data_IF_971260625810
#
_entry.id   IF_971260625810
#
_cell.length_a   1.000
_cell.length_b   1.000
_cell.length_c   1.000
_cell.angle_alpha   90.00
_cell.angle_beta   90.00
_cell.angle_gamma   90.00
#
_symmetry.space_group_name_H-M   'P 1'
#
loop_
_entity.id
_entity.type
_entity.pdbx_description
1 polymer ?
#
# COMPACT_ATOMS: atom_id res chain seq x y z
N UNK A 1 -4.60 -8.16 -7.79
CA UNK A 1 -3.95 -7.93 -8.87
C UNK A 1 -2.20 -9.14 -8.32
N UNK A 2 -1.99 -9.57 -9.08
CA UNK A 2 -0.68 -10.38 -8.73
C UNK A 2 0.62 -9.26 -8.58
N UNK A 3 1.51 -9.62 -7.45
CA UNK A 3 2.26 -8.71 -7.21
C UNK A 3 3.32 -8.75 -8.42
N UNK A 4 3.19 -9.80 -9.30
CA UNK A 4 4.22 -9.66 -10.54
C UNK A 4 3.79 -8.77 -11.41
N UNK A 5 2.39 -8.57 -11.61
CA UNK A 5 1.72 -7.98 -12.12
C UNK A 5 2.12 -6.09 -12.24
N UNK A 6 1.74 -5.81 -10.40
CA UNK A 6 1.88 -4.89 -10.21
C UNK A 6 3.51 -4.15 -10.51
N UNK A 7 4.74 -5.05 -10.33
CA UNK A 7 6.17 -4.68 -10.59
C UNK A 7 6.15 -4.26 -12.01
N UNK A 8 5.83 -5.27 -12.83
CA UNK A 8 5.72 -4.72 -14.43
C UNK A 8 4.65 -4.15 -14.78
N UNK A 9 4.09 -3.03 -13.96
CA UNK A 9 3.14 -2.23 -14.76
C UNK A 9 4.19 -0.94 -13.92
N UNK A 10 4.67 -0.77 -12.62
CA UNK A 10 5.52 0.03 -12.42
C UNK A 10 6.65 0.30 -12.89
N UNK A 11 7.89 -1.22 -13.05
CA UNK A 11 9.22 -0.98 -14.41
C UNK A 11 8.64 -0.11 -15.48
N UNK A 12 7.65 -0.48 -16.25
CA UNK A 12 7.12 0.18 -17.27
C UNK A 12 6.98 1.60 -16.99
N UNK A 13 6.08 1.81 -16.14
CA UNK A 13 5.64 3.27 -15.72
C UNK A 13 6.83 3.78 -15.47
N UNK A 14 7.50 3.60 -14.60
CA UNK A 14 9.26 4.62 -14.25
C UNK A 14 9.78 4.76 -16.14
N UNK A 15 10.11 3.54 -16.82
CA UNK A 15 10.76 3.91 -17.83
C UNK A 15 10.39 4.64 -19.10
N UNK A 16 8.74 4.82 -19.09
CA UNK A 16 7.86 6.02 -19.85
C UNK A 16 7.98 7.17 -19.30
N UNK A 17 8.16 7.23 -17.88
CA UNK A 17 7.97 8.70 -17.17
C UNK A 17 9.34 8.93 -16.78
N UNK A 18 10.57 8.80 -17.52
CA UNK A 18 11.78 8.84 -17.38
C UNK A 18 12.16 10.08 -18.05
N UNK A 19 13.09 10.88 -17.27
CA UNK A 19 13.60 12.39 -18.21
C UNK A 19 12.63 13.31 -18.31
N UNK A 20 11.71 13.79 -17.22
CA UNK A 20 10.50 14.65 -17.89
C UNK A 20 9.05 13.80 -18.41
N UNK A 21 9.55 12.58 -18.70
CA UNK A 21 8.44 12.23 -19.97
C UNK A 21 8.81 11.91 -21.02
N UNK A 22 10.14 12.02 -20.60
CA UNK A 22 10.82 11.82 -22.44
C UNK A 22 10.85 10.11 -22.58
N UNK A 23 11.05 9.54 -21.50
CA UNK A 23 11.08 8.10 -21.63
C UNK A 23 12.19 7.83 -21.85
N UNK A 24 12.85 6.12 -21.92
CA UNK A 24 13.65 5.55 -22.01
C UNK A 24 13.90 4.35 -23.09
N UNK A 25 14.23 3.97 -24.02
CA UNK A 25 14.00 2.38 -24.64
C UNK A 25 14.12 1.34 -23.39
N UNK A 26 13.69 0.22 -23.53
CA UNK A 26 13.97 -1.01 -23.09
C UNK A 26 15.51 -1.42 -23.11
N UNK A 27 16.08 -1.31 -24.67
CA UNK A 27 17.34 -1.58 -24.74
C UNK A 27 17.76 -0.53 -23.91
N UNK A 28 17.45 0.60 -24.39
CA UNK A 28 18.50 1.53 -23.42
C UNK A 28 18.69 1.43 -21.55
N UNK A 29 17.55 0.86 -21.14
CA UNK A 29 17.96 0.59 -19.80
C UNK A 29 18.40 -0.66 -19.57
N UNK A 30 18.31 -1.41 -20.50
CA UNK A 30 18.96 -2.56 -20.02
C UNK A 30 20.72 -2.02 -20.03
N UNK A 31 21.08 -1.60 -21.41
CA UNK A 31 22.11 -1.35 -21.17
C UNK A 31 23.23 -0.34 -20.04
N UNK A 32 21.62 0.65 -19.22
CA UNK A 32 22.47 1.27 -18.26
C UNK A 32 22.49 0.37 -16.95
N UNK A 33 21.73 -0.87 -17.16
CA UNK A 33 22.05 -1.77 -16.07
C UNK A 33 22.36 -3.07 -15.94
N UNK A 34 23.10 -2.62 -17.16
CA UNK A 34 24.04 -3.88 -17.87
C UNK A 34 23.68 -5.15 -17.68
N UNK A 35 22.34 -5.11 -18.06
CA UNK A 35 21.47 -6.62 -18.71
C UNK A 35 21.38 -6.85 -20.36
N UNK A 36 20.60 -7.81 -20.49
CA UNK A 36 20.62 -8.31 -21.38
C UNK A 36 19.02 -7.68 -21.95
N UNK A 37 18.92 -6.70 -23.31
CA UNK A 37 17.83 -6.45 -23.80
C UNK A 37 16.18 -6.95 -23.59
N UNK A 38 16.37 -8.04 -23.35
CA UNK A 38 15.42 -9.30 -23.38
C UNK A 38 14.63 -8.95 -22.08
N UNK A 39 15.38 -8.61 -21.20
CA UNK A 39 15.22 -9.05 -19.73
C UNK A 39 14.36 -7.93 -19.25
N UNK A 40 14.49 -6.77 -19.94
CA UNK A 40 13.39 -5.42 -19.39
C UNK A 40 12.21 -5.25 -20.35
N UNK A 41 12.01 -6.63 -21.25
CA UNK A 41 10.61 -6.49 -22.10
C UNK A 41 9.70 -8.01 -20.82
N UNK A 42 10.63 -8.60 -20.82
CA UNK A 42 10.40 -9.87 -19.25
C UNK A 42 9.85 -9.53 -18.24
N UNK A 43 10.53 -8.13 -17.90
CA UNK A 43 9.96 -7.72 -16.52
C UNK A 43 8.98 -7.04 -17.03
N UNK A 44 9.10 -6.16 -17.73
CA UNK A 44 7.34 -5.58 -18.02
C UNK A 44 6.27 -6.26 -18.60
N UNK A 45 6.60 -7.32 -19.24
CA UNK A 45 5.45 -7.89 -19.11
C UNK A 45 4.90 -8.78 -18.27
N UNK A 46 5.53 -9.04 -17.41
CA UNK A 46 4.96 -10.21 -15.89
C UNK A 46 5.65 -11.64 -16.36
N UNK A 47 6.38 -11.52 -17.86
CA UNK A 47 7.03 -13.02 -17.77
C UNK A 47 7.79 -13.69 -17.04
N UNK A 48 8.86 -12.73 -16.73
CA UNK A 48 10.07 -13.31 -15.40
C UNK A 48 9.72 -11.88 -14.04
N UNK A 49 10.37 -12.36 -12.83
CA UNK A 49 10.05 -11.72 -11.67
C UNK A 49 11.55 -11.02 -11.92
N UNK A 50 11.73 -9.66 -11.37
CA UNK A 50 12.55 -9.47 -11.41
C UNK A 50 13.51 -9.87 -10.22
N UNK A 51 14.66 -9.92 -9.43
CA UNK A 51 15.31 -10.46 -8.38
C UNK A 51 15.03 -9.18 -7.34
N UNK A 52 15.18 -9.14 -6.03
CA UNK A 52 15.61 -8.21 -5.01
C UNK A 52 16.65 -6.83 -5.62
N UNK A 53 17.81 -7.68 -6.15
CA UNK A 53 19.09 -6.68 -6.12
C UNK A 53 18.76 -6.06 -7.55
N UNK A 54 18.22 -6.64 -8.71
CA UNK A 54 17.65 -6.04 -9.97
C UNK A 54 16.54 -5.06 -9.62
N UNK A 55 15.67 -5.33 -8.51
CA UNK A 55 14.44 -4.23 -8.15
C UNK A 55 15.75 -2.69 -7.44
N UNK A 56 16.47 -3.41 -6.34
CA UNK A 56 17.23 -2.53 -6.27
C UNK A 56 18.01 -1.33 -7.29
N UNK A 57 19.19 -2.42 -7.85
CA UNK A 57 19.28 -1.29 -9.30
C UNK A 57 18.44 -0.32 -9.82
N UNK A 58 17.64 -0.87 -10.38
CA UNK A 58 15.96 -0.06 -10.83
C UNK A 58 15.73 1.47 -10.00
N UNK A 59 15.56 0.86 -8.64
CA UNK A 59 14.91 1.82 -7.46
C UNK A 59 16.24 3.19 -7.94
N UNK A 60 17.53 2.55 -8.06
CA UNK A 60 19.03 3.35 -7.42
C UNK A 60 18.88 4.36 -8.93
N UNK A 61 18.52 3.68 -10.57
CA UNK A 61 18.60 4.33 -11.43
C UNK A 61 17.66 5.18 -12.00
N UNK A 62 16.26 5.03 -11.30
CA UNK A 62 14.97 6.05 -11.24
C UNK A 62 14.85 6.79 -10.22
N UNK A 63 16.04 6.78 -9.27
CA UNK A 63 16.24 7.45 -8.06
C UNK A 63 15.10 7.50 -7.18
N UNK A 64 14.09 6.92 -7.33
CA UNK A 64 12.87 6.22 -6.66
C UNK A 64 13.09 5.23 -5.16
N UNK A 65 12.30 5.10 -4.45
CA UNK A 65 12.26 4.44 -3.22
C UNK A 65 11.93 2.80 -3.62
N UNK A 66 12.60 1.67 -3.41
CA UNK A 66 12.20 0.61 -3.69
C UNK A 66 10.75 -0.02 -3.41
N UNK A 67 9.86 0.58 -2.31
CA UNK A 67 8.92 1.11 -1.91
C UNK A 67 8.06 1.13 -3.32
N UNK A 68 8.39 2.04 -4.07
CA UNK A 68 7.33 2.62 -5.27
C UNK A 68 7.35 1.44 -6.52
N UNK A 69 8.12 0.27 -6.36
CA UNK A 69 8.22 -0.79 -7.35
C UNK A 69 7.18 -1.76 -7.07
N UNK A 70 6.86 -1.55 -5.24
CA UNK A 70 6.11 -2.69 -4.81
C UNK A 70 4.44 -2.36 -4.40
N UNK A 71 3.64 -3.17 -4.77
CA UNK A 71 2.30 -2.77 -4.51
C UNK A 71 2.26 -1.51 -2.87
N UNK A 72 1.36 -0.94 -2.78
CA UNK A 72 1.27 -0.22 -1.59
C UNK A 72 0.42 -1.29 -0.97
N UNK A 73 1.00 -1.13 0.62
CA UNK A 73 0.01 -2.19 1.23
C UNK A 73 -0.61 -1.34 2.07
N UNK A 74 -0.32 -0.18 2.26
CA UNK A 74 -1.51 1.03 2.69
C UNK A 74 -2.73 0.59 2.60
N UNK A 75 -3.32 0.16 3.70
CA UNK A 75 -4.95 0.11 3.46
C UNK A 75 -5.71 1.41 3.97
N UNK A 76 -6.21 1.98 3.34
CA UNK A 76 -7.44 3.14 3.06
C UNK A 76 -7.60 3.62 4.89
N UNK A 77 -7.43 2.65 5.62
CA UNK A 77 -7.63 2.66 7.33
C UNK A 77 -5.93 3.11 7.46
N UNK A 78 -5.15 2.65 7.09
CA UNK A 78 -4.02 3.24 7.54
C UNK A 78 -3.54 4.79 7.53
N UNK A 79 -4.08 5.31 5.95
CA UNK A 79 -4.26 6.44 6.07
C UNK A 79 -4.71 7.65 6.89
N UNK A 80 -6.19 7.14 7.04
CA UNK A 80 -6.95 7.74 7.41
C UNK A 80 -6.52 7.50 9.44
N UNK A 81 -5.86 6.76 9.66
CA UNK A 81 -4.96 6.47 11.16
C UNK A 81 -3.99 7.45 10.68
N UNK A 82 -3.16 7.78 10.25
CA UNK A 82 -2.09 8.59 10.15
C UNK A 82 -2.48 10.03 10.08
N UNK A 83 -3.87 10.28 9.38
CA UNK A 83 -4.08 11.93 9.67
C UNK A 83 -5.01 12.03 10.83
N UNK A 84 -5.74 11.22 11.40
CA UNK A 84 -6.02 11.23 13.03
C UNK A 84 -4.78 11.88 13.32
N UNK A 85 -3.58 10.57 13.68
CA UNK A 85 -2.23 10.96 14.57
C UNK A 85 -1.73 12.38 14.41
N UNK A 86 -2.09 12.76 13.06
CA UNK A 86 -1.18 14.20 12.92
C UNK A 86 -2.07 15.15 13.16
N UNK A 87 -3.28 15.28 13.65
CA UNK A 87 -4.39 16.07 13.66
C UNK A 87 -4.20 15.96 15.18
N UNK A 88 -4.21 14.93 15.52
CA UNK A 88 -3.89 14.48 17.25
C UNK A 88 -3.01 15.24 18.26
N UNK A 89 -1.24 14.82 17.27
CA UNK A 89 -0.61 15.80 17.59
C UNK A 89 -0.37 17.27 18.00
N UNK A 90 -1.15 17.80 17.59
CA UNK A 90 -1.47 19.48 17.51
C UNK A 90 -2.51 20.14 18.64
N UNK A 91 -2.90 18.99 19.11
CA UNK A 91 -4.13 19.54 20.49
C UNK A 91 -3.50 19.30 21.71
N UNK A 92 -3.87 20.16 22.60
CA UNK A 92 -3.67 19.79 24.29
C UNK A 92 -3.76 18.97 24.79
N UNK A 93 -3.32 18.61 25.93
CA UNK A 93 -3.38 17.68 26.74
C UNK A 93 -4.63 17.22 27.50
N UNK A 94 -5.49 18.56 27.38
CA UNK A 94 -7.42 18.46 27.77
C UNK A 94 -7.58 17.97 26.73
N UNK A 95 -8.09 18.77 25.54
CA UNK A 95 -8.22 17.79 24.04
C UNK A 95 -7.88 16.33 23.73
N UNK A 96 -6.80 16.41 23.84
CA UNK A 96 -6.43 14.29 23.81
C UNK A 96 -6.76 13.58 25.00
N UNK A 97 -6.72 14.39 26.06
CA UNK A 97 -7.54 13.04 27.27
C UNK A 97 -9.41 13.02 27.13
N UNK A 98 -9.86 14.12 26.08
CA UNK A 98 -11.62 13.94 25.92
C UNK A 98 -11.48 13.20 24.85
N UNK A 99 -10.33 12.76 23.14
CA UNK A 99 -10.83 12.39 22.44
C UNK A 99 -10.07 10.61 22.86
N UNK A 100 -9.15 10.43 24.11
CA UNK A 100 -8.94 9.22 24.41
C UNK A 100 -10.81 8.79 25.32
N UNK A 101 -11.30 9.45 26.02
CA UNK A 101 -12.30 8.66 26.63
C UNK A 101 -13.40 8.58 25.61
N UNK A 102 -13.57 9.47 24.11
CA UNK A 102 -14.35 9.27 23.21
C UNK A 102 -14.10 7.97 22.63
N UNK A 103 -13.32 7.41 22.59
CA UNK A 103 -12.49 5.87 21.45
C UNK A 103 -13.07 4.81 22.15
N UNK A 104 -12.65 5.09 23.51
CA UNK A 104 -13.25 4.35 25.03
C UNK A 104 -14.73 3.62 24.94
N UNK A 105 -15.37 4.82 24.55
CA UNK A 105 -16.68 5.20 24.94
C UNK A 105 -17.18 3.77 23.36
N UNK A 106 -16.69 4.84 22.42
CA UNK A 106 -17.10 4.02 21.09
C UNK A 106 -16.81 2.18 21.07
N UNK A 107 -15.83 2.26 21.78
CA UNK A 107 -15.29 0.92 21.78
C UNK A 107 -16.31 -0.22 23.27
N UNK A 108 -16.68 0.50 23.81
CA UNK A 108 -17.95 -0.11 24.74
C UNK A 108 -19.14 -0.45 23.76
N UNK A 109 -19.47 0.60 23.70
CA UNK A 109 -20.86 0.49 22.42
C UNK A 109 -20.68 -0.27 21.68
N UNK A 110 -19.47 -0.86 20.95
CA UNK A 110 -19.11 -1.79 19.88
C UNK A 110 -19.36 -2.91 20.77
N UNK A 111 -18.56 -3.47 21.52
CA UNK A 111 -18.94 -4.57 21.96
C UNK A 111 -20.13 -5.14 22.78
N UNK A 112 -20.97 -3.48 23.46
CA UNK A 112 -22.71 -4.05 23.14
C UNK A 112 -23.09 -4.32 22.16
N UNK A 113 -23.37 -3.67 21.51
CA UNK A 113 -24.02 -4.04 19.92
C UNK A 113 -23.67 -5.46 19.67
N UNK A 114 -22.73 -5.83 20.16
CA UNK A 114 -22.09 -6.92 19.40
C UNK A 114 -22.41 -8.41 20.40
N UNK A 115 -22.42 -8.16 21.67
CA UNK A 115 -23.11 -9.02 22.25
C UNK A 115 -24.90 -9.27 22.50
N UNK A 116 -25.88 -8.02 22.46
CA UNK A 116 -26.99 -8.14 21.77
C UNK A 116 -27.37 -8.95 20.48
N UNK A 117 -26.65 -8.97 19.27
CA UNK A 117 -26.21 -9.61 18.44
C UNK A 117 -26.40 -10.76 18.52
N UNK A 118 -25.56 -11.54 19.69
CA UNK A 118 -25.44 -12.98 20.34
C UNK A 118 -26.78 -13.62 21.05
N UNK A 119 -27.58 -13.04 21.13
CA UNK A 119 -28.57 -13.80 22.16
C UNK A 119 -29.68 -14.73 21.40
N UNK A 120 -29.82 -15.56 21.31
CA UNK A 120 -30.41 -16.65 20.63
C UNK A 120 -32.37 -15.98 20.59
N UNK A 121 -33.22 -15.52 19.67
CA UNK A 121 -34.28 -15.63 19.81
C UNK A 121 -35.02 -16.87 20.75
N UNK A 122 -35.32 -16.35 22.00
CA UNK A 122 -35.76 -17.52 23.08
C UNK A 122 -37.38 -17.57 22.30
N UNK A 123 -37.36 -19.08 22.03
CA UNK A 123 -38.75 -19.75 21.07
C UNK A 123 -39.69 -19.23 21.78
N UNK A 124 -40.23 -18.41 21.07
CA UNK A 124 -42.35 -18.40 21.63
C UNK A 124 -42.75 -19.86 20.99
N UNK A 125 -42.87 -20.70 21.93
CA UNK A 125 -43.62 -22.00 21.84
C UNK A 125 -45.20 -21.39 22.15
N UNK A 126 -45.78 -21.23 21.75
CA UNK A 126 -47.07 -20.80 22.15
C UNK A 126 -48.05 -21.64 20.93
N UNK A 127 -48.39 -22.78 20.86
CA UNK A 127 -49.81 -23.61 20.67
C UNK A 127 -49.36 -24.53 20.30
#
# INVERSE_FOLDING_TARGET
MEIIEHVAKAIKRLREEYNSGVGISQTELAKKLSKAPNTISRWETGEYKPRIEDLYELAKFFRVSILELLPDDKNESDVKLEALFRSANSLDDEDKEELRRFAEFRLAQKKYKTAEKKQPSKKKKNK
#
